data_IF_996828760993
#
_entry.id   IF_996828760993
#
_cell.length_a   1.000
_cell.length_b   1.000
_cell.length_c   1.000
_cell.angle_alpha   90.00
_cell.angle_beta   90.00
_cell.angle_gamma   90.00
#
_symmetry.space_group_name_H-M   'P 1'
#
loop_
_entity.id
_entity.type
_entity.pdbx_description
1 polymer ?
#
# COMPACT_ATOMS: atom_id res chain seq x y z
N UNK A 1 -53.43 39.71 45.36
CA UNK A 1 -51.94 40.03 45.98
C UNK A 1 -51.56 39.32 45.28
N UNK A 2 -50.27 39.34 44.79
CA UNK A 2 -49.25 38.65 43.85
C UNK A 2 -48.46 38.27 45.32
N UNK A 3 -48.07 37.47 45.53
CA UNK A 3 -46.80 36.77 45.80
C UNK A 3 -45.92 36.10 45.39
N UNK A 4 -44.64 36.93 44.57
CA UNK A 4 -43.69 36.65 44.35
C UNK A 4 -43.88 34.80 43.54
N UNK A 5 -43.09 34.78 42.07
CA UNK A 5 -42.11 34.17 41.71
C UNK A 5 -40.74 34.34 42.60
N UNK A 6 -41.05 32.91 43.68
CA UNK A 6 -39.32 32.55 43.88
C UNK A 6 -38.10 32.91 42.76
N UNK A 7 -37.54 34.04 42.64
CA UNK A 7 -36.24 33.48 41.49
C UNK A 7 -35.16 32.74 41.82
N UNK A 8 -35.29 32.12 42.64
CA UNK A 8 -33.81 31.29 43.43
C UNK A 8 -33.90 29.71 43.28
N UNK A 9 -34.96 29.68 42.17
CA UNK A 9 -34.28 28.46 40.87
C UNK A 9 -33.92 28.24 39.76
N UNK A 10 -32.43 29.37 40.51
CA UNK A 10 -31.08 29.01 39.60
C UNK A 10 -30.47 28.06 39.86
N UNK A 11 -30.39 26.60 39.30
CA UNK A 11 -29.16 25.81 39.30
C UNK A 11 -27.84 26.19 39.27
N UNK A 12 -27.33 25.81 41.00
CA UNK A 12 -25.94 26.69 40.96
C UNK A 12 -25.15 26.26 39.85
N UNK A 13 -25.43 27.27 38.55
CA UNK A 13 -24.24 27.15 37.53
C UNK A 13 -22.46 26.55 38.13
N UNK A 14 -22.39 25.26 38.02
CA UNK A 14 -21.28 24.70 38.43
C UNK A 14 -20.04 25.02 37.59
N UNK A 15 -19.17 26.38 37.87
CA UNK A 15 -18.90 27.22 37.15
C UNK A 15 -17.36 26.18 37.26
N UNK A 16 -17.04 25.25 38.22
CA UNK A 16 -15.88 24.96 38.33
C UNK A 16 -15.94 22.91 37.49
N UNK A 17 -17.22 22.64 37.50
CA UNK A 17 -17.23 21.79 36.36
C UNK A 17 -17.13 21.65 35.12
N UNK A 18 -17.45 23.13 34.65
CA UNK A 18 -17.80 23.48 33.19
C UNK A 18 -15.92 24.10 32.90
N UNK A 19 -15.27 24.72 33.73
CA UNK A 19 -13.48 24.84 33.65
C UNK A 19 -13.14 23.74 33.69
N UNK A 20 -13.28 22.56 34.42
CA UNK A 20 -13.00 21.42 34.55
C UNK A 20 -12.70 20.55 32.61
N UNK A 21 -14.62 20.32 32.27
CA UNK A 21 -14.91 20.11 31.37
C UNK A 21 -14.10 20.79 29.86
N UNK A 22 -13.67 22.15 30.33
CA UNK A 22 -12.91 22.90 29.38
C UNK A 22 -11.48 22.31 29.07
N UNK A 23 -10.75 22.15 30.32
CA UNK A 23 -9.08 21.59 30.82
C UNK A 23 -9.16 20.36 29.63
N UNK A 24 -10.52 19.48 30.33
CA UNK A 24 -9.98 18.68 29.79
C UNK A 24 -10.26 18.27 28.10
N UNK A 25 -11.35 19.04 27.62
CA UNK A 25 -11.22 19.11 26.20
C UNK A 25 -10.36 19.38 25.22
N UNK A 26 -8.97 20.42 26.30
CA UNK A 26 -7.69 21.27 25.64
C UNK A 26 -7.28 19.81 25.66
N UNK A 27 -6.97 19.52 26.96
CA UNK A 27 -6.36 18.59 26.41
C UNK A 27 -6.07 17.42 25.46
N UNK A 28 -7.31 16.96 25.18
CA UNK A 28 -7.70 15.98 24.35
C UNK A 28 -7.38 16.60 22.95
N UNK A 29 -7.66 17.66 22.87
CA UNK A 29 -7.54 18.74 21.26
C UNK A 29 -6.07 18.75 21.13
N UNK A 30 -5.61 18.61 22.27
CA UNK A 30 -3.51 18.72 22.23
C UNK A 30 -3.26 17.69 21.91
N UNK A 31 -3.45 16.34 22.44
CA UNK A 31 -3.70 14.70 21.73
C UNK A 31 -3.67 14.54 21.05
N UNK A 32 -4.75 14.89 20.36
CA UNK A 32 -5.23 14.33 18.80
C UNK A 32 -4.64 15.33 18.03
N UNK A 33 -3.48 16.35 18.20
CA UNK A 33 -3.14 17.39 17.46
C UNK A 33 -1.84 16.43 17.30
N UNK A 34 -1.08 16.24 18.64
CA UNK A 34 0.03 15.75 18.48
C UNK A 34 0.10 14.09 17.93
N UNK A 35 -1.04 13.49 17.73
CA UNK A 35 -1.79 12.47 16.78
C UNK A 35 -1.47 12.59 15.27
N UNK A 36 -2.08 13.63 15.06
CA UNK A 36 -1.66 13.98 13.74
C UNK A 36 -0.80 14.38 13.21
N UNK A 37 0.56 15.20 13.59
CA UNK A 37 1.45 15.45 13.52
C UNK A 37 2.40 14.24 13.42
N UNK A 38 2.27 13.20 14.47
CA UNK A 38 2.75 12.14 14.18
C UNK A 38 2.18 11.54 12.86
N UNK A 39 1.36 11.39 12.44
CA UNK A 39 0.58 10.87 11.03
C UNK A 39 1.06 11.42 9.69
N UNK A 40 1.08 12.97 9.71
CA UNK A 40 2.40 13.35 8.81
C UNK A 40 2.69 13.35 8.70
N UNK A 41 4.13 12.96 9.56
CA UNK A 41 5.11 12.50 9.95
C UNK A 41 5.72 11.40 9.47
N UNK A 42 4.73 10.61 9.43
CA UNK A 42 5.02 9.09 8.93
C UNK A 42 4.91 8.99 7.80
N UNK A 43 3.37 9.73 7.05
CA UNK A 43 2.87 9.84 5.43
C UNK A 43 3.85 10.71 4.72
N UNK A 44 4.94 11.64 5.05
CA UNK A 44 6.00 12.63 4.70
C UNK A 44 6.92 11.34 4.80
N UNK A 45 7.23 10.85 5.20
CA UNK A 45 8.61 9.12 5.03
C UNK A 45 8.06 8.38 4.19
N UNK A 46 6.52 7.80 4.33
CA UNK A 46 6.19 6.78 2.96
C UNK A 46 6.46 7.41 1.56
N UNK A 47 5.56 8.64 2.01
CA UNK A 47 5.73 10.03 0.46
C UNK A 47 7.57 9.82 -0.47
N UNK A 48 7.97 10.05 0.77
CA UNK A 48 10.15 10.52 0.32
C UNK A 48 10.25 8.79 -0.30
N UNK A 49 10.05 8.04 0.49
CA UNK A 49 10.63 6.80 0.09
C UNK A 49 9.85 6.36 -1.08
N UNK A 50 8.60 6.25 -1.38
CA UNK A 50 8.13 6.07 -3.25
C UNK A 50 8.70 6.80 -3.53
N UNK A 51 8.82 7.92 -3.83
CA UNK A 51 9.11 9.18 -4.36
C UNK A 51 10.96 8.77 -5.32
N UNK A 52 11.43 8.41 -3.95
CA UNK A 52 13.03 7.87 -4.30
C UNK A 52 12.67 6.43 -4.90
N UNK A 53 11.86 5.76 -4.62
CA UNK A 53 11.57 4.28 -5.60
C UNK A 53 11.33 4.52 -7.04
N UNK A 54 10.21 5.47 -6.97
CA UNK A 54 9.85 5.94 -8.37
C UNK A 54 11.27 6.66 -9.31
N UNK A 55 12.32 7.49 -8.45
CA UNK A 55 12.94 7.58 -9.74
C UNK A 55 13.87 6.65 -9.38
N UNK A 56 13.88 5.56 -9.07
CA UNK A 56 15.37 4.34 -9.27
C UNK A 56 14.64 3.04 -9.53
N UNK A 57 13.04 2.98 -9.81
CA UNK A 57 12.32 2.05 -10.89
C UNK A 57 11.36 2.35 -11.89
N UNK A 58 11.47 2.72 -13.18
CA UNK A 58 11.29 2.30 -13.87
C UNK A 58 10.61 1.29 -14.81
N UNK A 59 9.25 0.85 -15.05
CA UNK A 59 8.96 0.18 -15.84
C UNK A 59 8.50 0.44 -17.37
N UNK A 60 9.39 -0.62 -18.40
CA UNK A 60 9.41 -0.39 -19.88
C UNK A 60 8.85 -1.86 -20.50
N UNK A 61 7.71 -1.63 -20.74
CA UNK A 61 6.69 -2.29 -21.65
C UNK A 61 7.92 -3.16 -23.16
N UNK A 62 8.05 -4.41 -23.02
CA UNK A 62 8.70 -4.83 -24.11
C UNK A 62 8.21 -5.96 -24.76
N UNK A 63 7.77 -6.28 -25.96
CA UNK A 63 7.47 -7.30 -26.72
C UNK A 63 8.67 -8.41 -27.60
N UNK A 64 8.73 -9.56 -27.61
CA UNK A 64 9.77 -10.46 -28.49
C UNK A 64 8.47 -10.94 -29.55
N UNK A 65 8.84 -10.58 -30.83
CA UNK A 65 8.08 -11.58 -31.65
C UNK A 65 9.40 -13.36 -31.83
N UNK A 66 8.77 -14.15 -31.39
CA UNK A 66 9.39 -15.38 -32.12
C UNK A 66 8.74 -15.92 -33.33
N UNK A 67 9.57 -16.66 -34.12
CA UNK A 67 8.98 -17.01 -35.16
C UNK A 67 8.50 -18.80 -34.54
N UNK A 68 7.91 -19.42 -35.45
CA UNK A 68 7.17 -21.12 -35.32
C UNK A 68 8.41 -21.88 -34.57
N UNK A 69 9.53 -21.93 -34.89
CA UNK A 69 10.44 -22.41 -34.35
C UNK A 69 11.20 -22.02 -32.67
N UNK A 70 10.61 -20.40 -32.51
CA UNK A 70 11.40 -20.14 -31.14
C UNK A 70 12.18 -18.72 -31.31
N UNK A 71 12.98 -18.65 -32.32
CA UNK A 71 14.20 -17.74 -33.05
C UNK A 71 13.73 -17.04 -32.73
N UNK A 72 14.07 -15.79 -32.26
CA UNK A 72 13.56 -14.23 -32.71
C UNK A 72 13.27 -13.57 -33.90
N UNK A 73 12.46 -13.35 -34.30
CA UNK A 73 11.91 -12.51 -35.35
C UNK A 73 12.30 -11.62 -35.91
N UNK A 74 13.06 -11.40 -37.36
CA UNK A 74 13.28 -10.20 -37.94
C UNK A 74 11.94 -9.07 -37.93
N UNK A 75 12.60 -8.07 -37.77
CA UNK A 75 11.29 -6.86 -37.75
C UNK A 75 10.73 -7.46 -39.01
N UNK A 76 9.63 -6.90 -38.59
CA UNK A 76 8.28 -6.95 -40.27
C UNK A 76 8.27 -8.61 -40.86
N UNK A 77 8.27 -9.43 -40.19
CA UNK A 77 8.70 -10.73 -40.93
C UNK A 77 6.71 -10.89 -41.66
N UNK A 78 7.42 -11.09 -42.82
CA UNK A 78 5.60 -11.88 -43.18
C UNK A 78 4.67 -12.64 -43.09
N UNK A 79 5.96 -13.50 -42.00
CA UNK A 79 5.46 -14.75 -41.69
C UNK A 79 5.14 -14.84 -39.84
N UNK A 80 3.58 -15.78 -39.72
CA UNK A 80 3.11 -15.56 -38.36
C UNK A 80 4.01 -15.50 -37.16
N UNK A 81 4.29 -14.66 -36.03
CA UNK A 81 5.08 -14.67 -35.43
C UNK A 81 4.45 -14.43 -33.73
N UNK A 82 4.63 -15.62 -32.89
CA UNK A 82 4.48 -15.24 -31.86
C UNK A 82 4.63 -14.32 -31.25
N UNK A 83 4.09 -13.60 -30.69
CA UNK A 83 3.92 -11.99 -29.20
C UNK A 83 4.48 -12.72 -27.96
N UNK A 84 5.50 -12.64 -27.52
CA UNK A 84 6.04 -12.31 -25.88
C UNK A 84 5.62 -10.87 -25.20
N UNK A 85 5.05 -10.85 -24.57
CA UNK A 85 5.22 -9.35 -24.15
C UNK A 85 5.49 -10.01 -22.30
N UNK A 86 6.51 -8.97 -21.81
CA UNK A 86 7.09 -8.75 -20.39
C UNK A 86 7.30 -6.89 -20.39
N UNK A 87 7.54 -6.57 -18.70
CA UNK A 87 7.73 -5.88 -18.41
C UNK A 87 9.36 -5.82 -17.76
N UNK A 88 10.05 -4.72 -18.07
CA UNK A 88 11.10 -4.35 -17.77
C UNK A 88 11.55 -3.12 -17.00
N UNK A 89 11.83 -3.55 -15.86
CA UNK A 89 12.55 -3.05 -14.67
C UNK A 89 13.55 -2.68 -14.69
N UNK A 90 13.75 -1.31 -14.52
CA UNK A 90 15.38 -0.64 -14.71
C UNK A 90 15.62 -0.46 -13.15
N UNK A 91 16.04 -0.83 -12.49
CA UNK A 91 16.50 -0.45 -11.28
C UNK A 91 18.23 0.10 -10.95
N UNK A 92 17.48 1.54 -10.61
CA UNK A 92 18.96 2.22 -10.58
C UNK A 92 19.43 2.76 -11.99
N UNK A 93 20.78 2.82 -12.08
CA UNK A 93 21.49 3.57 -12.91
C UNK A 93 22.06 2.27 -14.43
N UNK A 94 21.65 1.16 -13.95
CA UNK A 94 22.41 0.14 -15.00
C UNK A 94 22.14 -0.98 -14.89
N UNK A 95 21.17 -1.31 -13.77
CA UNK A 95 20.90 -2.96 -13.87
C UNK A 95 18.87 -2.78 -14.24
N UNK A 96 19.57 -3.83 -15.36
CA UNK A 96 18.32 -4.23 -16.02
C UNK A 96 17.16 -5.71 -15.60
N UNK A 97 15.94 -5.30 -15.24
CA UNK A 97 15.43 -7.02 -15.21
C UNK A 97 14.45 -7.06 -15.36
N UNK A 98 14.36 -7.88 -16.64
CA UNK A 98 13.24 -8.67 -16.82
C UNK A 98 12.53 -9.14 -16.31
N UNK A 99 10.62 -9.11 -15.49
CA UNK A 99 9.92 -9.36 -14.82
C UNK A 99 8.59 -9.36 -15.49
N UNK A 100 8.46 -10.83 -14.81
CA UNK A 100 7.04 -11.12 -15.30
C UNK A 100 6.23 -12.10 -14.77
N UNK A 101 5.23 -11.16 -13.50
CA UNK A 101 5.22 -11.00 -12.50
C UNK A 101 3.07 -12.13 -12.61
N UNK A 102 3.55 -13.64 -12.22
CA UNK A 102 2.15 -14.24 -12.78
C UNK A 102 1.64 -14.65 -11.77
N UNK A 103 0.37 -14.06 -11.84
CA UNK A 103 -0.32 -14.59 -10.37
C UNK A 103 -1.30 -16.07 -10.64
N UNK A 104 -0.92 -16.72 -10.11
CA UNK A 104 -1.31 -18.48 -10.13
C UNK A 104 -2.20 -18.27 -9.22
N UNK A 105 -4.11 -18.41 -9.30
CA UNK A 105 -4.48 -18.68 -8.48
C UNK A 105 -4.59 -19.77 -7.57
N UNK A 106 -5.09 -19.97 -6.07
CA UNK A 106 -4.42 -20.60 -5.12
C UNK A 106 -5.00 -22.16 -5.82
N UNK A 107 -6.00 -21.91 -6.43
CA UNK A 107 -6.77 -23.43 -7.10
C UNK A 107 -6.03 -23.92 -8.09
N UNK A 108 -5.42 -23.69 -8.81
CA UNK A 108 -4.09 -23.96 -9.82
C UNK A 108 -2.96 -24.24 -9.46
N UNK A 109 -2.84 -23.90 -7.83
CA UNK A 109 -1.45 -24.72 -7.19
C UNK A 109 -1.70 -26.17 -7.20
N UNK A 110 -0.78 -27.58 -7.88
CA UNK A 110 -0.49 -28.48 -7.29
C UNK A 110 -0.84 -28.80 -5.76
N UNK A 111 -1.69 -29.63 -5.19
CA UNK A 111 -1.74 -29.91 -3.60
C UNK A 111 0.03 -29.88 -3.23
N UNK A 112 0.47 -29.21 -2.06
CA UNK A 112 1.90 -29.30 -1.64
C UNK A 112 2.03 -30.72 -1.28
N UNK A 113 3.16 -31.29 -1.74
CA UNK A 113 3.34 -32.21 -2.49
C UNK A 113 4.74 -32.65 -0.73
N UNK A 114 4.62 -32.95 -0.19
CA UNK A 114 5.66 -33.91 0.86
C UNK A 114 7.32 -34.17 0.25
N UNK A 115 8.23 -33.83 -0.18
CA UNK A 115 9.28 -33.92 -0.74
C UNK A 115 10.48 -34.67 -0.49
N UNK A 116 10.17 -34.40 1.30
CA UNK A 116 10.67 -35.65 2.10
C UNK A 116 10.60 -36.59 2.40
N UNK A 117 8.60 -36.72 2.01
CA UNK A 117 8.45 -38.19 2.26
C UNK A 117 9.01 -39.17 0.43
N UNK A 118 8.90 -38.09 -0.29
CA UNK A 118 8.60 -38.63 -2.10
C UNK A 118 10.09 -39.29 -1.91
N UNK A 119 11.36 -38.26 -1.80
CA UNK A 119 13.24 -38.82 -1.39
C UNK A 119 13.02 -39.94 -0.77
N UNK A 120 12.15 -40.27 0.25
CA UNK A 120 12.49 -41.37 1.10
C UNK A 120 11.93 -42.47 0.64
N UNK A 121 11.65 -42.66 -0.63
CA UNK A 121 11.17 -43.55 -1.26
C UNK A 121 12.27 -44.22 -2.23
N UNK A 122 13.43 -43.26 -2.57
CA UNK A 122 14.30 -43.53 -3.71
C UNK A 122 15.81 -43.62 -2.97
N UNK A 123 15.67 -43.46 -1.15
CA UNK A 123 16.53 -44.54 -0.26
C UNK A 123 16.67 -45.74 0.39
#
# INVERSE_FOLDING_TARGET
MQALLDPSSEEPNDWATLEQQMRDIEAELVSIRTDFKTIEHYLAEIAQGLNEAEQHLQVDHLSLNLDHMNFKASPGSKYPVNRLAFEEALLGNNRRLVIQLIRFPSNALPPPTNLFEAASRYL
#
